data_IF_333260599437
#
_entry.id   IF_333260599437
#
_cell.length_a   1.000
_cell.length_b   1.000
_cell.length_c   1.000
_cell.angle_alpha   90.00
_cell.angle_beta   90.00
_cell.angle_gamma   90.00
#
_symmetry.space_group_name_H-M   'P 1'
#
loop_
_entity.id
_entity.type
_entity.pdbx_description
1 polymer ?
#
# COMPACT_ATOMS: atom_id res chain seq x y z
N UNK A 1 1.50 -0.79 4.36
CA UNK A 1 1.20 -1.54 3.08
C UNK A 1 2.44 -2.59 2.27
N UNK A 2 1.71 -3.33 1.59
CA UNK A 2 3.07 -4.49 0.72
C UNK A 2 3.80 -3.37 -0.50
N UNK A 3 4.82 -3.32 0.06
CA UNK A 3 5.97 -3.11 -1.29
C UNK A 3 6.15 -3.87 -2.07
N UNK A 4 6.36 -3.79 -3.71
CA UNK A 4 6.64 -4.52 -4.20
C UNK A 4 7.42 -4.02 -5.54
N UNK A 5 8.41 -4.07 -6.45
CA UNK A 5 8.81 -3.64 -7.56
C UNK A 5 8.08 -3.61 -8.70
N UNK A 6 7.18 -4.43 -9.26
CA UNK A 6 6.21 -4.49 -10.87
C UNK A 6 4.86 -4.10 -10.29
N UNK A 7 4.58 -3.61 -11.05
CA UNK A 7 3.07 -2.90 -11.57
C UNK A 7 2.47 -3.98 -11.59
N UNK A 8 2.12 -5.09 -11.81
CA UNK A 8 1.40 -6.10 -12.61
C UNK A 8 1.72 -7.50 -11.16
N UNK A 9 3.01 -7.20 -10.41
CA UNK A 9 2.75 -7.56 -8.97
C UNK A 9 1.45 -6.99 -7.63
N UNK A 10 1.60 -5.66 -8.31
CA UNK A 10 0.60 -4.72 -7.07
C UNK A 10 -0.86 -5.37 -7.47
N UNK A 11 -1.08 -4.76 -8.99
CA UNK A 11 -2.61 -5.04 -9.52
C UNK A 11 -2.80 -6.11 -8.69
N UNK A 12 -2.16 -7.29 -8.88
CA UNK A 12 -2.42 -8.55 -8.24
C UNK A 12 -2.45 -8.90 -6.81
N UNK A 13 -1.52 -8.71 -6.23
CA UNK A 13 -1.72 -8.45 -4.66
C UNK A 13 -2.95 -7.22 -4.24
N UNK A 14 -3.60 -6.68 -4.89
CA UNK A 14 -4.56 -5.20 -4.83
C UNK A 14 -6.40 -6.35 -5.09
N UNK A 15 -5.83 -6.70 -5.89
CA UNK A 15 -7.42 -7.45 -6.42
C UNK A 15 -6.90 -8.75 -4.96
N UNK A 16 -6.23 -10.21 -4.72
CA UNK A 16 -5.82 -10.57 -3.75
C UNK A 16 -6.48 -10.49 -2.54
N UNK A 17 -5.98 -8.78 -2.25
CA UNK A 17 -6.33 -8.91 -0.59
C UNK A 17 -8.48 -8.37 -0.92
N UNK A 18 -8.63 -7.73 -2.18
CA UNK A 18 -10.36 -7.28 -2.26
C UNK A 18 -11.11 -8.27 -2.02
N UNK A 19 -10.44 -9.43 -3.04
CA UNK A 19 -11.31 -10.84 -2.85
C UNK A 19 -11.34 -11.65 -1.77
N UNK A 20 -10.32 -11.42 -0.94
CA UNK A 20 -10.50 -11.73 0.61
C UNK A 20 -10.90 -10.95 1.95
N UNK A 21 -11.25 -9.56 0.96
CA UNK A 21 -12.52 -9.58 1.53
C UNK A 21 -14.02 -9.05 1.19
N UNK A 22 -14.05 -10.16 0.04
CA UNK A 22 -15.57 -9.77 -0.75
C UNK A 22 -15.96 -9.00 -0.95
N UNK A 23 -14.88 -7.89 -1.58
CA UNK A 23 -14.96 -6.28 -1.71
C UNK A 23 -15.56 -6.77 -3.58
N UNK A 24 -16.41 -5.97 -3.82
CA UNK A 24 -17.19 -6.01 -5.48
C UNK A 24 -16.12 -5.55 -6.17
N UNK A 25 -15.95 -5.85 -7.75
CA UNK A 25 -15.22 -5.85 -8.68
C UNK A 25 -15.11 -3.94 -8.98
N UNK A 26 -16.33 -3.30 -9.24
CA UNK A 26 -16.91 -1.81 -9.03
C UNK A 26 -17.00 -0.93 -8.51
N UNK A 27 -16.44 -0.91 -7.10
CA UNK A 27 -16.76 -0.43 -6.37
C UNK A 27 -15.38 -0.66 -5.08
N UNK A 28 -15.21 0.63 -4.62
CA UNK A 28 -14.64 0.03 -2.95
C UNK A 28 -15.49 0.25 -1.75
N UNK A 29 -15.33 -1.49 -1.48
CA UNK A 29 -15.93 -1.36 -0.18
C UNK A 29 -15.61 -0.11 1.27
N UNK A 30 -16.47 0.61 2.06
CA UNK A 30 -16.02 1.57 3.63
C UNK A 30 -15.22 0.57 3.91
N UNK A 31 -13.74 0.99 4.63
CA UNK A 31 -12.88 0.21 5.17
C UNK A 31 -11.63 -0.23 4.36
N UNK A 32 -11.88 -0.10 3.08
CA UNK A 32 -10.58 -0.39 2.18
C UNK A 32 -9.73 0.83 2.58
N UNK A 33 -8.19 0.67 2.28
CA UNK A 33 -6.94 1.63 2.77
C UNK A 33 -6.60 2.31 1.24
N UNK A 34 -6.63 3.60 1.38
CA UNK A 34 -6.01 4.42 0.27
C UNK A 34 -5.01 5.17 0.75
N UNK A 35 -3.68 5.13 -0.05
CA UNK A 35 -2.47 6.09 0.06
C UNK A 35 -2.60 7.34 -0.97
N UNK A 36 -2.68 8.29 -0.02
CA UNK A 36 -2.45 9.65 -0.68
C UNK A 36 -0.74 9.96 -1.71
N UNK A 37 -1.66 9.85 -3.01
CA UNK A 37 -0.12 9.97 -4.27
C UNK A 37 0.27 11.80 -4.08
N UNK A 38 -0.36 12.47 -3.72
CA UNK A 38 -0.51 13.93 -3.95
C UNK A 38 -1.66 14.95 -4.38
N UNK A 39 -1.32 15.94 -4.51
CA UNK A 39 -2.67 16.94 -4.68
C UNK A 39 -2.45 17.43 -6.03
N UNK A 40 -3.09 17.47 -6.34
CA UNK A 40 -3.10 17.94 -7.87
C UNK A 40 -4.43 18.94 -8.31
N UNK A 41 -3.82 19.72 -8.07
CA UNK A 41 -4.57 21.16 -7.85
C UNK A 41 -3.52 22.07 -8.33
N UNK A 42 -3.63 22.91 -9.48
CA UNK A 42 -3.19 24.44 -10.09
C UNK A 42 -2.81 25.19 -8.89
N UNK A 43 -1.85 26.17 -9.37
CA UNK A 43 -0.97 27.49 -8.27
C UNK A 43 -2.06 28.43 -7.95
N UNK A 44 -3.20 28.66 -8.87
CA UNK A 44 -4.51 29.50 -8.29
C UNK A 44 -5.00 28.29 -7.49
N UNK A 45 -5.60 27.44 -6.67
CA UNK A 45 -5.74 26.89 -6.00
C UNK A 45 -5.28 26.69 -4.24
N UNK A 46 -3.66 27.09 -4.81
CA UNK A 46 -2.86 27.64 -3.59
C UNK A 46 -3.89 27.25 -2.05
N UNK A 47 -4.49 27.77 -1.69
CA UNK A 47 -5.51 27.75 -0.32
C UNK A 47 -6.02 26.46 -0.22
N UNK A 48 -6.68 25.86 -1.20
CA UNK A 48 -7.31 24.19 -0.76
C UNK A 48 -6.10 23.64 -0.71
N UNK A 49 -5.29 23.73 -1.37
CA UNK A 49 -4.24 22.55 -1.16
C UNK A 49 -3.58 22.61 0.24
N UNK A 50 -3.53 24.20 0.93
CA UNK A 50 -2.71 24.15 2.01
C UNK A 50 -3.64 23.64 3.36
N UNK A 51 -5.32 23.47 3.02
CA UNK A 51 -6.38 23.29 3.53
C UNK A 51 -6.21 21.52 3.59
N UNK A 52 -5.80 21.37 2.81
CA UNK A 52 -5.84 19.76 2.43
C UNK A 52 -4.62 19.12 3.32
N UNK A 53 -3.41 19.63 3.09
CA UNK A 53 -2.55 19.40 3.77
C UNK A 53 -2.20 19.46 4.91
N UNK A 54 -2.97 20.55 5.77
CA UNK A 54 -3.25 20.62 6.84
C UNK A 54 -3.95 19.59 7.78
N UNK A 55 -4.90 19.02 6.74
CA UNK A 55 -5.63 18.10 7.09
C UNK A 55 -5.26 16.67 6.87
N UNK A 56 -3.65 16.70 6.64
CA UNK A 56 -3.05 15.51 6.81
C UNK A 56 -2.78 14.53 5.48
N UNK A 57 -3.99 15.20 4.96
CA UNK A 57 -3.75 14.85 3.09
C UNK A 57 -2.47 15.71 1.99
N UNK A 58 -1.18 14.50 3.18
CA UNK A 58 0.32 14.60 2.25
C UNK A 58 0.66 13.42 1.68
N UNK A 59 1.75 13.69 0.44
CA UNK A 59 2.06 12.45 0.02
C UNK A 59 2.20 11.60 0.82
N UNK A 60 1.65 10.05 0.53
CA UNK A 60 2.02 9.01 1.47
C UNK A 60 1.21 9.09 2.71
N UNK A 61 0.42 9.76 3.09
CA UNK A 61 -0.66 9.72 4.44
C UNK A 61 -1.88 8.59 4.13
N UNK A 62 -1.78 7.77 4.82
CA UNK A 62 -2.83 6.87 4.90
C UNK A 62 -3.82 6.91 4.84
N UNK A 63 -5.31 6.44 4.22
CA UNK A 63 -6.95 7.19 4.59
C UNK A 63 -7.36 5.61 4.22
N UNK A 64 -9.01 5.60 4.80
CA UNK A 64 -9.45 4.86 4.58
C UNK A 64 -10.54 5.22 4.17
N UNK A 65 -11.10 4.65 2.95
CA UNK A 65 -12.18 5.37 2.06
C UNK A 65 -13.50 4.95 3.03
N UNK A 66 -14.37 5.73 3.48
CA UNK A 66 -15.96 5.95 4.29
C UNK A 66 -16.91 5.93 3.24
N UNK A 67 -16.64 5.78 1.72
CA UNK A 67 -17.55 6.09 0.53
C UNK A 67 -17.72 7.50 -0.15
N UNK A 68 -18.41 7.41 -1.06
CA UNK A 68 -18.51 8.36 -1.89
C UNK A 68 -19.27 9.96 -1.17
N UNK A 69 -18.53 11.22 -1.41
CA UNK A 69 -19.39 12.00 -1.09
C UNK A 69 -20.40 13.05 -1.19
N UNK A 70 -21.10 13.67 -1.16
CA UNK A 70 -22.10 14.61 -1.49
C UNK A 70 -21.88 15.03 -2.98
N UNK A 71 -20.80 15.57 -3.21
CA UNK A 71 -20.82 16.28 -4.65
C UNK A 71 -20.36 14.97 -5.35
N UNK A 72 -20.63 14.63 -6.51
CA UNK A 72 -19.96 14.08 -7.45
C UNK A 72 -18.36 14.35 -7.99
N UNK A 73 -17.72 13.30 -7.64
CA UNK A 73 -16.16 13.07 -7.50
C UNK A 73 -15.21 13.81 -6.27
N UNK A 74 -15.91 13.73 -5.02
CA UNK A 74 -15.99 13.11 -3.89
C UNK A 74 -16.11 12.30 -3.11
N UNK A 75 -15.05 11.89 -2.37
CA UNK A 75 -14.81 10.61 -1.36
C UNK A 75 -14.50 11.21 0.38
N UNK A 76 -15.48 10.74 0.89
CA UNK A 76 -15.01 10.83 2.30
C UNK A 76 -14.19 9.80 2.82
N UNK A 77 -13.27 10.37 3.51
CA UNK A 77 -12.40 9.85 3.87
C UNK A 77 -11.82 9.89 5.78
N UNK A 78 -11.04 8.49 5.93
CA UNK A 78 -10.50 8.66 7.04
C UNK A 78 -9.23 8.96 6.91
N UNK A 79 -8.70 10.04 7.53
CA UNK A 79 -7.10 10.09 7.65
C UNK A 79 -6.13 10.15 8.96
N UNK A 80 -5.51 8.85 8.72
CA UNK A 80 -5.22 7.98 9.59
C UNK A 80 -3.84 8.91 10.16
N UNK A 81 -4.13 9.32 11.65
CA UNK A 81 -3.13 10.10 12.57
C UNK A 81 -3.08 11.68 12.41
N UNK A 82 -4.29 11.91 11.74
CA UNK A 82 -4.32 13.59 11.64
C UNK A 82 -5.48 13.44 13.01
N UNK A 83 -5.41 15.25 13.32
CA UNK A 83 -6.06 15.70 14.53
C UNK A 83 -7.60 15.94 14.24
N UNK A 84 -8.12 16.17 12.96
CA UNK A 84 -9.41 15.63 12.43
C UNK A 84 -9.53 14.80 11.24
N UNK A 85 -9.63 13.62 11.94
CA UNK A 85 -9.52 12.23 10.57
C UNK A 85 -10.60 12.38 9.80
N UNK A 86 -11.55 13.15 9.65
CA UNK A 86 -12.75 12.95 8.85
C UNK A 86 -12.68 14.18 7.94
N UNK A 87 -12.06 13.93 6.84
CA UNK A 87 -12.24 14.54 5.44
C UNK A 87 -12.98 14.25 4.51
N UNK A 88 -13.98 15.20 4.10
CA UNK A 88 -14.38 15.52 2.68
C UNK A 88 -13.96 15.95 1.56
N UNK A 89 -13.36 15.27 0.47
CA UNK A 89 -12.53 15.71 -0.32
C UNK A 89 -12.44 15.51 -2.11
N UNK A 90 -12.19 16.74 -3.07
CA UNK A 90 -12.47 16.29 -4.36
C UNK A 90 -11.15 15.26 -4.37
N UNK A 91 -11.27 14.08 -5.18
CA UNK A 91 -10.64 12.60 -5.56
C UNK A 91 -10.66 12.30 -6.54
N UNK A 92 -9.40 11.54 -7.10
CA UNK A 92 -8.97 10.85 -7.97
C UNK A 92 -8.43 9.77 -7.18
N UNK A 93 -9.40 8.10 -7.83
CA UNK A 93 -9.19 7.21 -7.06
C UNK A 93 -9.37 6.55 -8.23
N UNK A 94 -8.37 5.72 -8.74
CA UNK A 94 -8.54 4.76 -9.62
C UNK A 94 -7.29 3.47 -9.12
N UNK A 95 -8.60 2.17 -9.63
CA UNK A 95 -7.94 1.31 -9.35
C UNK A 95 -7.91 0.19 -10.92
N UNK A 96 -6.32 -0.27 -10.98
CA UNK A 96 -6.05 -1.33 -12.03
C UNK A 96 -6.68 -2.55 -11.67
N UNK A 97 -7.42 -3.26 -12.90
CA UNK A 97 -7.99 -4.78 -12.68
C UNK A 97 -7.17 -5.63 -13.79
N UNK A 98 -6.85 -6.55 -12.59
CA UNK A 98 -5.62 -8.05 -13.39
C UNK A 98 -6.08 -8.41 -14.99
N UNK A 99 -6.82 -8.00 -15.37
CA UNK A 99 -7.21 -8.53 -16.35
C UNK A 99 -8.35 -7.48 -17.29
N UNK A 100 -8.03 -6.17 -17.22
CA UNK A 100 -8.74 -5.25 -17.75
C UNK A 100 -7.41 -4.05 -18.17
N UNK A 101 -7.72 -3.73 -19.07
CA UNK A 101 -7.37 -2.29 -19.54
C UNK A 101 -7.54 -1.57 -19.21
N UNK A 102 -9.04 -0.82 -18.71
CA UNK A 102 -9.67 -0.22 -18.13
C UNK A 102 -9.40 -0.07 -16.78
N UNK A 103 -8.70 0.74 -16.09
CA UNK A 103 -9.12 1.20 -14.24
C UNK A 103 -10.47 1.15 -13.98
N UNK A 104 -11.00 0.60 -12.74
CA UNK A 104 -12.18 0.76 -11.81
C UNK A 104 -12.19 2.39 -11.50
N UNK A 105 -12.97 3.14 -12.12
CA UNK A 105 -12.61 4.98 -11.56
C UNK A 105 -13.85 4.85 -10.31
N UNK A 106 -13.42 5.38 -9.42
CA UNK A 106 -14.10 5.18 -8.08
C UNK A 106 -15.01 6.67 -8.01
N UNK A 107 -13.44 7.84 -8.15
CA UNK A 107 -13.96 8.79 -7.55
C UNK A 107 -13.09 9.89 -9.03
N UNK A 108 -13.77 10.55 -10.14
CA UNK A 108 -12.87 11.35 -10.89
C UNK A 108 -13.40 12.89 -10.87
N UNK A 109 -12.78 13.22 -10.07
CA UNK A 109 -12.50 14.94 -9.97
C UNK A 109 -11.75 15.36 -11.02
N UNK A 110 -11.84 16.38 -11.56
CA UNK A 110 -10.51 17.29 -12.72
C UNK A 110 -9.67 17.54 -11.74
N UNK A 111 -9.75 17.64 -10.48
CA UNK A 111 -8.64 17.94 -9.54
C UNK A 111 -8.69 18.03 -7.95
N UNK A 112 -7.84 17.32 -7.36
CA UNK A 112 -8.28 17.32 -6.32
C UNK A 112 -6.67 15.94 -5.28
N UNK A 113 -7.17 15.73 -4.58
CA UNK A 113 -6.27 14.38 -3.81
C UNK A 113 -6.22 12.95 -4.65
N UNK A 114 -5.14 13.00 -4.93
CA UNK A 114 -5.09 11.60 -6.23
C UNK A 114 -4.72 10.45 -5.09
N UNK A 115 -5.47 9.28 -5.46
CA UNK A 115 -4.69 8.56 -4.17
C UNK A 115 -4.93 6.52 -5.36
N UNK A 116 -4.01 6.28 -4.43
CA UNK A 116 -3.58 4.74 -4.90
C UNK A 116 -4.52 3.98 -3.61
N UNK A 117 -4.53 2.58 -4.27
CA UNK A 117 -5.45 1.37 -3.29
C UNK A 117 -4.01 1.52 -2.42
N UNK A 118 -4.14 1.16 -0.98
CA UNK A 118 -3.18 1.27 -0.04
C UNK A 118 -2.52 -0.65 0.25
N UNK A 119 -3.68 -1.71 -0.46
CA UNK A 119 -2.44 -2.93 0.44
C UNK A 119 -1.33 -3.18 -0.67
N UNK A 120 -0.99 -2.67 -1.57
CA UNK A 120 0.01 -2.47 -2.40
C UNK A 120 0.60 -1.64 -3.11
N UNK A 121 1.90 -1.04 -3.02
CA UNK A 121 2.51 -0.10 -3.75
C UNK A 121 3.89 -0.06 -4.53
N UNK A 122 4.23 0.14 -5.16
CA UNK A 122 5.83 -0.12 -5.81
C UNK A 122 6.67 0.97 -4.80
N UNK A 123 8.11 0.00 -5.17
CA UNK A 123 8.57 1.24 -4.58
C UNK A 123 9.33 1.98 -4.45
N UNK A 124 8.80 2.43 -5.73
CA UNK A 124 9.11 3.51 -7.34
C UNK A 124 7.87 4.42 -6.43
N UNK A 125 6.52 4.64 -6.14
CA UNK A 125 5.83 5.06 -5.67
C UNK A 125 6.16 5.65 -4.01
N UNK A 126 6.68 4.55 -3.34
CA UNK A 126 7.07 4.45 -1.81
C UNK A 126 8.22 5.80 -2.04
N UNK A 127 8.47 5.77 -2.59
CA UNK A 127 9.88 7.30 -2.40
C UNK A 127 9.58 8.35 -1.99
N UNK A 128 9.91 8.93 -0.84
CA UNK A 128 9.27 10.44 -0.34
C UNK A 128 8.08 10.05 0.65
N UNK A 129 7.66 9.12 0.87
CA UNK A 129 6.37 8.58 1.68
C UNK A 129 7.38 7.41 3.06
N UNK A 130 7.27 7.44 4.29
CA UNK A 130 6.96 6.51 5.27
C UNK A 130 6.28 5.90 6.22
N UNK A 131 6.11 4.97 6.71
CA UNK A 131 5.03 4.13 7.37
C UNK A 131 5.51 3.27 8.84
N UNK A 132 4.83 3.67 9.82
CA UNK A 132 5.28 2.67 10.57
C UNK A 132 5.78 1.06 10.61
N UNK A 133 4.34 0.57 9.60
CA UNK A 133 4.74 -0.60 9.47
C UNK A 133 4.60 -0.84 7.83
N UNK A 134 6.05 -1.46 7.30
CA UNK A 134 5.89 -1.76 5.84
C UNK A 134 6.32 -3.79 5.82
N UNK A 135 5.74 -4.14 5.05
CA UNK A 135 5.58 -5.57 4.15
C UNK A 135 6.44 -5.39 2.97
N UNK A 136 7.61 -5.84 2.77
CA UNK A 136 8.14 -6.19 1.65
C UNK A 136 8.11 -7.36 0.77
N UNK A 137 7.80 -7.39 -0.49
CA UNK A 137 7.24 -8.50 -1.06
C UNK A 137 8.62 -9.22 -1.83
N UNK A 138 9.14 -10.22 -0.83
CA UNK A 138 10.60 -10.45 -1.15
C UNK A 138 10.92 -11.00 -3.02
N UNK A 139 9.39 -12.15 -3.06
CA UNK A 139 10.06 -12.78 -4.32
C UNK A 139 9.84 -11.69 -5.73
N UNK A 140 9.21 -10.54 -5.57
CA UNK A 140 9.64 -9.60 -6.70
C UNK A 140 10.81 -8.99 -6.44
N UNK A 141 11.45 -8.54 -5.84
CA UNK A 141 12.77 -8.52 -5.50
C UNK A 141 13.91 -9.30 -6.60
N UNK A 142 13.72 -10.56 -6.30
CA UNK A 142 14.63 -12.02 -6.53
C UNK A 142 14.11 -12.04 -8.25
N UNK A 143 13.24 -11.78 -8.60
CA UNK A 143 13.12 -11.90 -9.97
C UNK A 143 13.95 -10.36 -10.59
N UNK A 144 13.90 -8.93 -9.81
CA UNK A 144 14.71 -8.19 -10.11
C UNK A 144 16.32 -8.51 -9.96
N UNK A 145 16.54 -9.30 -9.11
CA UNK A 145 17.87 -10.08 -8.86
C UNK A 145 18.49 -11.16 -9.95
N UNK A 146 17.53 -12.01 -10.34
CA UNK A 146 17.39 -12.58 -11.51
C UNK A 146 17.97 -12.01 -12.93
N UNK A 147 17.13 -10.68 -13.18
CA UNK A 147 17.40 -10.60 -14.31
C UNK A 147 18.49 -9.29 -14.52
N UNK A 148 19.51 -9.20 -13.56
CA UNK A 148 20.75 -8.66 -13.47
C UNK A 148 21.07 -7.97 -13.90
N UNK A 149 19.84 -6.70 -14.00
CA UNK A 149 19.78 -5.23 -14.17
C UNK A 149 20.67 -4.71 -13.37
N UNK A 150 21.23 -3.84 -13.86
CA UNK A 150 22.38 -2.57 -12.93
C UNK A 150 21.91 -1.04 -13.69
N UNK A 151 21.58 -0.33 -12.62
CA UNK A 151 21.35 0.91 -12.64
C UNK A 151 22.81 1.89 -11.38
N UNK A 152 23.24 2.88 -12.60
CA UNK A 152 24.18 3.29 -12.21
C UNK A 152 25.18 2.91 -11.18
N UNK A 153 25.28 1.71 -11.96
CA UNK A 153 26.60 0.39 -11.18
C UNK A 153 26.23 -0.35 -10.05
N UNK A 154 25.41 -0.07 -9.57
CA UNK A 154 24.74 -0.82 -8.77
C UNK A 154 23.17 -1.83 -8.95
N UNK A 155 23.32 -3.32 -8.54
CA UNK A 155 22.50 -3.96 -8.92
C UNK A 155 20.91 -3.60 -8.49
N UNK A 156 19.72 -3.70 -9.56
CA UNK A 156 18.19 -3.08 -9.42
C UNK A 156 17.97 -3.25 -8.02
N UNK A 157 18.25 -5.07 -7.50
CA UNK A 157 17.44 -5.46 -6.60
C UNK A 157 17.53 -4.64 -5.40
N UNK A 158 19.25 -4.69 -5.15
CA UNK A 158 19.59 -3.96 -4.07
C UNK A 158 19.29 -2.42 -4.05
N UNK A 159 19.25 -1.52 -4.88
CA UNK A 159 18.49 -0.41 -5.03
C UNK A 159 17.15 -0.52 -4.39
N UNK A 160 16.29 -1.42 -4.88
CA UNK A 160 15.00 -1.46 -5.01
C UNK A 160 14.54 -1.73 -3.27
N UNK A 161 15.67 -2.75 -2.53
CA UNK A 161 15.68 -3.14 -1.63
C UNK A 161 16.03 -2.06 -0.23
N UNK A 162 17.24 -1.29 -0.90
CA UNK A 162 16.95 -0.38 0.31
C UNK A 162 16.10 0.56 -0.02
N UNK A 163 15.48 1.50 -0.80
CA UNK A 163 14.56 2.30 -0.58
C UNK A 163 13.16 1.73 0.01
N UNK A 164 13.00 0.23 -0.13
CA UNK A 164 11.85 -0.65 0.48
C UNK A 164 12.35 -0.29 1.76
N UNK A 165 12.99 -0.75 2.55
CA UNK A 165 13.44 -0.78 3.63
C UNK A 165 13.81 0.54 4.56
N UNK A 166 13.74 1.37 3.86
CA UNK A 166 14.13 2.97 4.85
C UNK A 166 12.82 3.22 4.46
N UNK A 167 11.69 2.30 3.96
CA UNK A 167 10.11 2.74 3.93
C UNK A 167 9.64 2.81 5.24
N UNK A 168 9.94 1.96 6.50
CA UNK A 168 9.23 1.48 7.62
C UNK A 168 10.22 2.14 8.76
N UNK A 169 9.72 2.99 9.51
CA UNK A 169 9.78 3.99 10.90
C UNK A 169 10.17 2.97 11.75
N UNK A 170 9.02 1.88 12.54
CA UNK A 170 9.18 0.95 13.17
C UNK A 170 9.26 -0.24 13.09
N UNK A 171 8.24 -0.76 12.15
CA UNK A 171 9.03 -2.53 11.37
C UNK A 171 8.61 -2.91 10.64
N UNK A 172 10.06 -3.71 9.65
CA UNK A 172 9.67 -4.30 8.64
C UNK A 172 9.40 -5.69 8.46
N UNK A 173 8.54 -6.11 7.69
CA UNK A 173 8.13 -7.27 7.58
C UNK A 173 8.78 -7.71 6.00
N UNK A 174 9.77 -8.80 6.09
CA UNK A 174 10.43 -9.45 5.12
C UNK A 174 9.62 -11.00 4.50
N UNK A 175 8.26 -10.66 3.50
CA UNK A 175 7.80 -11.83 2.75
C UNK A 175 9.01 -12.39 1.82
N UNK A 176 9.15 -14.02 2.25
CA UNK A 176 10.35 -14.60 1.30
C UNK A 176 9.02 -15.92 0.79
N UNK A 177 9.73 -16.63 -0.30
CA UNK A 177 8.99 -17.59 -1.00
C UNK A 177 8.86 -18.36 -0.28
N UNK A 178 9.44 -19.50 1.20
CA UNK A 178 9.69 -20.39 1.62
C UNK A 178 8.64 -20.27 2.94
N UNK A 179 7.33 -19.45 3.22
CA UNK A 179 6.61 -19.15 3.63
C UNK A 179 4.75 -19.44 3.52
N UNK A 180 4.79 -21.07 3.68
CA UNK A 180 3.58 -21.73 3.61
C UNK A 180 3.22 -22.16 2.19
N UNK A 181 3.39 -23.39 2.44
CA UNK A 181 2.52 -24.13 1.81
C UNK A 181 1.47 -23.89 1.30
N UNK A 182 0.02 -23.49 0.41
CA UNK A 182 -1.14 -22.91 0.69
C UNK A 182 -1.88 -24.31 1.32
N UNK A 183 -2.28 -24.08 2.61
CA UNK A 183 -3.47 -24.64 3.22
C UNK A 183 -4.10 -25.49 1.65
N UNK A 184 -4.50 -26.86 1.50
CA UNK A 184 -5.34 -27.02 0.90
C UNK A 184 -7.03 -27.10 1.04
N UNK A 185 -7.19 -26.53 2.13
CA UNK A 185 -8.57 -26.20 2.34
C UNK A 185 -8.35 -24.78 3.17
N UNK A 186 -9.64 -24.43 3.16
CA UNK A 186 -9.50 -22.81 3.79
C UNK A 186 -9.14 -23.28 5.28
N UNK A 187 -8.10 -22.68 6.31
CA UNK A 187 -7.97 -22.58 7.61
C UNK A 187 -9.43 -21.97 8.34
N UNK A 188 -10.45 -23.17 8.85
CA UNK A 188 -11.34 -22.91 9.87
C UNK A 188 -10.25 -21.96 11.13
N UNK A 189 -11.36 -21.11 11.79
CA UNK A 189 -11.14 -20.98 12.91
C UNK A 189 -10.20 -21.34 13.90
N UNK A 190 -10.61 -23.20 13.95
CA UNK A 190 -10.28 -23.71 14.91
C UNK A 190 -8.58 -24.32 14.48
N UNK A 191 -8.67 -23.92 13.40
CA UNK A 191 -7.12 -24.39 13.60
C UNK A 191 -5.95 -23.67 13.65
N UNK A 192 -6.49 -22.06 13.48
CA UNK A 192 -5.81 -21.11 14.53
C UNK A 192 -5.03 -22.12 15.61
N UNK A 193 -3.65 -22.29 15.95
CA UNK A 193 -3.00 -22.25 16.77
C UNK A 193 -2.55 -21.04 17.37
N UNK A 194 -3.55 -20.77 18.59
CA UNK A 194 -3.31 -19.33 19.15
C UNK A 194 -2.32 -19.52 20.02
N UNK A 195 -1.52 -20.33 20.40
CA UNK A 195 -0.42 -20.98 21.27
C UNK A 195 0.92 -19.75 20.87
N UNK A 196 0.93 -18.67 21.87
CA UNK A 196 2.31 -17.81 21.52
C UNK A 196 3.85 -18.93 20.96
N UNK A 197 3.86 -18.66 19.76
CA UNK A 197 5.22 -18.91 19.62
C UNK A 197 6.68 -19.02 20.63
N UNK A 198 6.95 -20.15 21.82
CA UNK A 198 7.96 -19.38 22.31
C UNK A 198 9.18 -19.56 21.17
N UNK A 199 9.84 -18.65 21.23
CA UNK A 199 10.72 -18.42 20.41
C UNK A 199 11.88 -18.76 21.68
N UNK A 200 12.70 -19.65 21.65
CA UNK A 200 13.98 -20.18 22.28
C UNK A 200 14.61 -19.47 21.27
N UNK A 201 15.52 -17.89 21.96
CA UNK A 201 16.66 -17.61 21.63
C UNK A 201 17.55 -18.65 22.12
N UNK A 202 18.26 -19.73 21.31
CA UNK A 202 19.65 -20.57 21.55
C UNK A 202 20.43 -19.23 21.51
N UNK A 203 20.82 -18.76 23.12
CA UNK A 203 22.12 -17.72 22.82
C UNK A 203 23.43 -18.78 22.56
N UNK A 204 23.60 -18.96 21.13
CA UNK A 204 25.34 -19.39 21.01
C UNK A 204 26.19 -18.33 22.12
N UNK A 205 26.72 -19.43 22.68
CA UNK A 205 27.64 -18.47 23.66
C UNK A 205 28.89 -18.18 22.71
N UNK A 206 29.75 -16.68 23.08
CA UNK A 206 30.76 -16.75 22.15
C UNK A 206 31.93 -16.71 22.72
N UNK A 207 32.33 -18.24 23.27
CA UNK A 207 33.43 -18.29 24.05
C UNK A 207 33.92 -19.87 23.70
N UNK A 208 34.43 -20.04 22.60
CA UNK A 208 35.40 -21.35 22.58
C UNK A 208 36.41 -21.01 21.13
#
# INVERSE_FOLDING_TARGET
>A
PVLVWRNATRIRLIAAFRAAHDAPETALLTGEPLICDGIELPVKHRKKRIDLEARGLIKGAQCIYLGPGKKPGFSRLFVMGAADPLVNAASIIQIELPDSEEPMIVSAAKMGAAFLHGAAVTTHKAQGSQWPSVQVFGPDLQIAAKMGRVEAGIPLWKRLAYVAITRAEERLYWVTRYALARPKEPLGVGDLDMTPAKLELTAEDPEA
#
